data_IF_470821104082
#
_entry.id   IF_470821104082
#
_cell.length_a   1.000
_cell.length_b   1.000
_cell.length_c   1.000
_cell.angle_alpha   90.00
_cell.angle_beta   90.00
_cell.angle_gamma   90.00
#
_symmetry.space_group_name_H-M   'P 1'
#
loop_
_entity.id
_entity.type
_entity.pdbx_description
1 polymer ?
#
# COMPACT_ATOMS: atom_id res chain seq x y z
N UNK A 1 -18.73 6.27 41.99
CA UNK A 1 -18.85 4.96 40.98
C UNK A 1 -19.35 5.00 39.38
N UNK A 2 -20.36 5.43 39.03
CA UNK A 2 -20.66 6.62 37.90
C UNK A 2 -20.00 6.66 37.45
N UNK A 3 -19.68 8.04 38.00
CA UNK A 3 -18.43 8.89 37.35
C UNK A 3 -17.55 8.54 36.61
N UNK A 4 -16.79 7.50 37.42
CA UNK A 4 -15.33 6.84 36.81
C UNK A 4 -15.89 5.95 35.58
N UNK A 5 -17.36 4.93 35.76
CA UNK A 5 -17.34 4.29 34.27
C UNK A 5 -17.17 4.85 33.44
N UNK A 6 -17.96 5.96 33.41
CA UNK A 6 -18.07 7.31 32.39
C UNK A 6 -16.42 7.41 31.50
N UNK A 7 -16.06 8.16 32.94
CA UNK A 7 -14.17 8.31 32.14
C UNK A 7 -13.82 7.10 31.36
N UNK A 8 -14.00 5.89 31.64
CA UNK A 8 -13.52 4.94 31.26
C UNK A 8 -13.33 4.49 30.03
N UNK A 9 -14.88 4.85 29.75
CA UNK A 9 -15.17 4.52 28.62
C UNK A 9 -15.14 5.66 27.47
N UNK A 10 -14.83 6.91 27.57
CA UNK A 10 -14.47 7.75 27.23
C UNK A 10 -12.91 7.74 26.48
N UNK A 11 -11.81 7.15 27.79
CA UNK A 11 -10.59 6.89 27.40
C UNK A 11 -10.31 6.14 26.53
N UNK A 12 -10.95 4.82 26.65
CA UNK A 12 -10.78 3.44 26.11
C UNK A 12 -11.31 3.67 24.62
N UNK A 13 -12.57 4.47 24.09
CA UNK A 13 -12.89 4.82 22.78
C UNK A 13 -11.81 5.94 22.13
N UNK A 14 -11.09 6.94 22.97
CA UNK A 14 -10.27 7.53 22.54
C UNK A 14 -9.15 7.20 22.24
N UNK A 15 -8.74 6.08 23.21
CA UNK A 15 -7.00 5.24 22.52
C UNK A 15 -7.39 4.12 21.87
N UNK A 16 -8.52 3.79 21.28
CA UNK A 16 -9.22 3.10 20.58
C UNK A 16 -9.17 3.36 19.02
N UNK A 17 -9.79 5.05 18.86
CA UNK A 17 -9.53 5.65 17.39
C UNK A 17 -7.69 6.21 17.38
N UNK A 18 -6.86 6.37 18.63
CA UNK A 18 -5.61 6.55 17.95
C UNK A 18 -4.69 5.33 17.85
N UNK A 19 -4.77 4.39 18.08
CA UNK A 19 -4.58 3.07 17.36
C UNK A 19 -5.04 2.75 16.25
N UNK A 20 -6.03 2.65 16.10
CA UNK A 20 -6.61 2.38 14.58
C UNK A 20 -6.52 3.65 13.82
N UNK A 21 -6.21 4.60 14.07
CA UNK A 21 -6.00 5.63 12.85
C UNK A 21 -4.42 5.47 12.79
N UNK A 22 -3.86 5.39 13.48
CA UNK A 22 -2.41 5.46 13.74
C UNK A 22 -1.67 4.33 12.58
N UNK A 23 -2.43 2.54 12.91
CA UNK A 23 -2.49 1.37 11.75
C UNK A 23 -3.10 1.92 10.17
N UNK A 24 -3.56 2.55 10.15
CA UNK A 24 -4.44 3.19 8.82
C UNK A 24 -2.92 3.44 8.50
N UNK A 25 -2.42 5.38 8.58
CA UNK A 25 -1.22 5.54 8.35
C UNK A 25 -0.04 4.83 7.89
N UNK A 26 -0.21 4.34 9.18
CA UNK A 26 0.81 2.61 9.18
C UNK A 26 1.21 2.30 7.29
N UNK A 27 -0.23 1.60 7.20
CA UNK A 27 -0.73 1.25 5.83
C UNK A 27 -0.30 2.09 4.86
N UNK A 28 -0.62 3.22 4.70
CA UNK A 28 -0.30 4.07 3.90
C UNK A 28 1.17 4.38 3.49
N UNK A 29 2.03 4.55 4.45
CA UNK A 29 3.49 4.98 4.56
C UNK A 29 3.87 3.61 4.10
N UNK A 30 3.66 2.12 4.44
CA UNK A 30 4.07 0.66 3.65
C UNK A 30 3.22 0.96 2.39
N UNK A 31 2.56 1.08 1.81
CA UNK A 31 2.21 0.80 0.25
C UNK A 31 2.82 2.22 -0.23
N UNK A 32 3.20 3.40 -0.07
CA UNK A 32 4.04 4.31 -0.54
C UNK A 32 5.18 3.73 -0.61
N UNK A 33 5.94 3.35 0.11
CA UNK A 33 7.21 2.76 0.27
C UNK A 33 7.27 1.80 -1.13
N UNK A 34 6.28 0.42 -0.72
CA UNK A 34 6.67 -0.59 -1.42
C UNK A 34 6.33 -0.37 -2.56
N UNK A 35 5.43 0.96 -3.58
CA UNK A 35 5.57 1.08 -4.36
C UNK A 35 6.83 1.82 -5.32
N UNK A 36 7.19 2.67 -4.58
CA UNK A 36 8.81 3.38 -4.46
C UNK A 36 9.79 2.18 -4.93
N UNK A 37 9.87 1.21 -3.91
CA UNK A 37 10.90 0.43 -3.58
C UNK A 37 11.02 -0.49 -4.82
N UNK A 38 9.80 -0.98 -5.21
CA UNK A 38 9.35 -2.00 -5.90
C UNK A 38 9.73 -1.60 -7.51
N UNK A 39 9.05 0.15 -8.04
CA UNK A 39 10.08 0.68 -8.90
C UNK A 39 11.12 1.34 -9.37
N UNK A 40 12.12 1.04 -8.12
CA UNK A 40 13.60 1.50 -8.02
C UNK A 40 14.13 -0.30 -8.52
N UNK A 41 13.61 -1.31 -7.38
CA UNK A 41 14.53 -2.94 -8.07
C UNK A 41 13.81 -3.30 -9.33
N UNK A 42 12.81 -2.58 -10.00
CA UNK A 42 12.28 -2.96 -11.77
C UNK A 42 13.64 -1.69 -12.61
N UNK A 43 14.00 -0.94 -11.87
CA UNK A 43 15.05 -0.12 -13.06
C UNK A 43 16.82 -1.12 -12.95
N UNK A 44 16.92 -1.45 -12.06
CA UNK A 44 18.10 -2.46 -12.15
C UNK A 44 17.87 -3.05 -13.13
N UNK A 45 17.32 -4.07 -13.10
CA UNK A 45 16.82 -5.27 -13.68
C UNK A 45 16.04 -5.26 -15.19
N UNK A 46 16.54 -4.51 -15.88
CA UNK A 46 16.27 -4.08 -17.29
C UNK A 46 15.42 -5.22 -18.23
N UNK A 47 15.79 -6.74 -17.90
CA UNK A 47 15.20 -7.41 -19.01
C UNK A 47 13.91 -7.93 -17.71
N UNK A 48 13.45 -7.71 -16.58
CA UNK A 48 12.72 -8.40 -15.66
C UNK A 48 11.91 -7.43 -14.81
N UNK A 49 12.57 -6.22 -15.46
CA UNK A 49 11.92 -4.71 -14.21
C UNK A 49 10.39 -5.24 -13.87
N UNK A 50 9.87 -5.72 -14.29
CA UNK A 50 8.21 -5.86 -14.10
C UNK A 50 8.16 -7.15 -13.08
N UNK A 51 8.46 -8.20 -13.21
CA UNK A 51 8.29 -9.02 -12.04
C UNK A 51 9.37 -8.79 -11.24
N UNK A 52 10.84 -8.42 -10.94
CA UNK A 52 11.21 -7.81 -9.77
C UNK A 52 10.91 -6.68 -9.15
N UNK A 53 10.01 -5.47 -10.04
CA UNK A 53 9.38 -5.01 -9.32
C UNK A 53 7.86 -5.50 -8.42
N UNK A 54 7.47 -6.30 -8.98
CA UNK A 54 6.10 -6.63 -8.38
C UNK A 54 6.82 -7.69 -6.88
N UNK A 55 7.99 -8.75 -7.16
CA UNK A 55 8.39 -9.04 -6.22
C UNK A 55 8.61 -8.41 -4.97
N UNK A 56 9.54 -7.16 -5.41
CA UNK A 56 9.87 -6.21 -4.17
C UNK A 56 9.02 -5.68 -3.65
N UNK A 57 8.03 -5.05 -3.95
CA UNK A 57 6.68 -4.68 -3.74
C UNK A 57 6.08 -5.81 -2.46
N UNK A 58 5.87 -6.69 -3.01
CA UNK A 58 5.30 -7.75 -2.73
C UNK A 58 5.81 -8.06 -0.74
N UNK A 59 7.29 -8.35 -0.99
CA UNK A 59 8.22 -7.91 0.41
C UNK A 59 7.84 -7.34 1.18
N UNK A 60 7.94 -5.85 0.89
CA UNK A 60 7.43 -4.65 1.45
C UNK A 60 6.20 -4.85 2.40
N UNK A 61 5.06 -4.89 1.77
CA UNK A 61 3.87 -5.29 2.25
C UNK A 61 3.55 -6.33 2.66
N UNK A 62 4.54 -7.60 3.18
CA UNK A 62 4.09 -8.94 3.39
C UNK A 62 3.62 -8.89 5.04
N UNK A 63 4.29 -7.85 6.13
CA UNK A 63 3.63 -7.83 7.40
C UNK A 63 2.17 -7.55 7.18
N UNK A 64 1.66 -7.07 6.50
CA UNK A 64 0.04 -6.94 6.70
C UNK A 64 -0.50 -8.12 6.40
N UNK A 65 0.10 -9.11 6.36
CA UNK A 65 -0.40 -10.73 6.43
C UNK A 65 -1.86 -11.09 5.68
N UNK A 66 -1.39 -9.97 4.30
CA UNK A 66 -2.47 -10.61 3.13
C UNK A 66 -1.48 -11.30 2.17
N UNK A 67 -0.45 -11.96 1.86
CA UNK A 67 -0.08 -12.36 0.86
C UNK A 67 0.85 -11.82 0.05
N UNK A 68 1.29 -12.43 -1.25
CA UNK A 68 1.95 -12.43 -2.34
C UNK A 68 1.53 -11.83 -3.23
N UNK A 69 1.82 -9.65 -3.53
CA UNK A 69 1.39 -9.31 -4.85
C UNK A 69 1.15 -9.58 -6.02
N UNK A 70 -0.28 -9.81 -6.53
CA UNK A 70 -0.51 -10.17 -7.62
C UNK A 70 -1.29 -11.47 -7.87
N UNK A 71 -1.99 -11.80 -7.08
CA UNK A 71 -2.92 -12.73 -6.90
C UNK A 71 -4.42 -12.10 -6.71
N UNK A 72 -5.21 -12.46 -8.62
CA UNK A 72 -6.19 -12.22 -7.86
C UNK A 72 -7.48 -12.51 -6.70
N UNK A 73 -7.73 -11.70 -5.79
CA UNK A 73 -8.65 -11.75 -5.08
C UNK A 73 -7.81 -11.65 -3.35
N UNK A 74 -6.60 -11.36 -3.33
CA UNK A 74 -5.80 -10.86 -2.21
C UNK A 74 -5.99 -9.61 -1.48
N UNK A 75 -5.85 -8.63 -0.35
CA UNK A 75 -6.50 -8.03 -0.02
C UNK A 75 -5.45 -6.74 -0.93
N UNK A 76 -4.05 -7.02 -0.53
CA UNK A 76 -3.52 -6.40 -1.48
C UNK A 76 -2.98 -6.87 -2.84
N UNK A 77 -2.89 -5.83 -3.84
CA UNK A 77 -2.68 -5.80 -5.29
C UNK A 77 -1.70 -5.47 -5.65
N UNK A 78 -0.36 -5.75 -6.01
CA UNK A 78 1.06 -4.76 -6.95
C UNK A 78 1.07 -5.25 -8.42
N UNK A 79 0.35 -4.07 -8.95
CA UNK A 79 1.14 -4.13 -10.76
C UNK A 79 1.76 -3.29 -10.98
N UNK A 80 2.65 -4.01 -12.15
CA UNK A 80 3.60 -2.86 -12.41
C UNK A 80 3.53 -2.91 -14.21
N UNK A 81 3.45 -2.41 -14.57
CA UNK A 81 3.62 -2.26 -16.62
C UNK A 81 4.51 -1.06 -16.87
N UNK A 82 5.18 -1.18 -17.54
CA UNK A 82 6.09 -0.69 -18.76
C UNK A 82 4.99 0.66 -19.73
N UNK A 83 5.01 1.85 -19.12
CA UNK A 83 4.23 2.79 -19.94
C UNK A 83 5.81 3.29 -20.62
N UNK A 84 4.88 4.44 -21.93
CA UNK A 84 5.79 5.49 -22.29
C UNK A 84 5.98 6.90 -21.14
N UNK A 85 6.91 7.28 -20.89
CA UNK A 85 7.01 8.34 -19.74
C UNK A 85 5.90 9.57 -20.59
N UNK A 86 5.04 10.06 -19.03
CA UNK A 86 4.49 11.25 -19.10
C UNK A 86 5.35 12.26 -19.28
N UNK A 87 6.34 12.19 -19.30
CA UNK A 87 7.73 13.97 -19.58
C UNK A 87 7.75 13.54 -20.91
N UNK A 88 8.27 12.47 -21.59
CA UNK A 88 9.00 12.13 -23.05
C UNK A 88 8.27 10.67 -23.39
N UNK A 89 7.24 10.90 -24.45
CA UNK A 89 7.05 9.56 -24.65
C UNK A 89 7.45 8.80 -25.85
N UNK A 90 9.11 9.18 -25.95
CA UNK A 90 9.88 8.16 -26.60
C UNK A 90 10.47 7.62 -25.64
N UNK A 91 10.54 7.74 -23.98
CA UNK A 91 11.13 7.06 -23.02
C UNK A 91 10.55 5.93 -22.75
N UNK A 92 10.91 4.59 -22.31
CA UNK A 92 10.08 3.79 -21.25
C UNK A 92 9.97 4.10 -19.63
N UNK A 93 8.96 4.46 -19.19
CA UNK A 93 8.64 4.51 -17.27
C UNK A 93 8.21 3.03 -17.12
N UNK A 94 8.99 2.69 -15.86
CA UNK A 94 8.70 1.55 -14.91
C UNK A 94 7.12 2.42 -14.44
N UNK A 95 6.15 2.04 -14.15
CA UNK A 95 4.58 2.21 -13.05
C UNK A 95 4.56 0.81 -12.35
N UNK A 96 4.89 1.26 -11.29
CA UNK A 96 3.97 0.25 -10.18
C UNK A 96 3.17 0.88 -9.28
N UNK A 97 2.37 -0.02 -9.27
CA UNK A 97 0.70 0.43 -8.41
C UNK A 97 0.68 -0.49 -7.70
N UNK A 98 0.58 -0.08 -6.50
CA UNK A 98 0.02 -1.34 -4.79
C UNK A 98 -1.52 -0.45 -4.34
N UNK A 99 -2.24 -1.60 -4.45
CA UNK A 99 -3.33 -1.35 -3.52
C UNK A 99 -3.78 -2.31 -2.53
N UNK A 100 -4.32 -1.49 -1.58
CA UNK A 100 -4.45 -2.55 -0.81
C UNK A 100 -6.27 -1.91 -0.44
N UNK A 101 -6.83 -3.10 -0.05
CA UNK A 101 -8.00 -2.79 -0.19
C UNK A 101 -8.77 -3.43 0.86
N UNK A 102 -8.47 -2.52 2.26
CA UNK A 102 -8.68 -1.88 3.47
C UNK A 102 -10.61 -2.63 3.92
N UNK A 103 -11.42 -2.66 2.83
CA UNK A 103 -12.58 -2.58 3.48
C UNK A 103 -13.00 -4.12 2.57
N UNK A 104 -12.21 -5.01 2.41
CA UNK A 104 -12.33 -6.30 2.31
C UNK A 104 -11.63 -6.74 3.47
N UNK A 105 -10.73 -6.53 3.73
CA UNK A 105 -9.60 -7.02 4.78
C UNK A 105 -8.85 -5.76 5.66
N UNK A 106 -9.85 -5.51 6.83
CA UNK A 106 -9.33 -4.74 7.96
C UNK A 106 -8.44 -4.99 8.67
N UNK A 107 -7.00 -4.30 8.91
CA UNK A 107 -6.00 -5.04 9.79
C UNK A 107 -6.72 -4.84 11.01
N UNK A 108 -7.69 -4.27 11.41
CA UNK A 108 -8.22 -4.24 12.93
C UNK A 108 -9.67 -4.14 12.84
N UNK A 109 -10.49 -5.04 13.55
CA UNK A 109 -11.60 -5.62 13.98
C UNK A 109 -12.83 -3.91 13.86
N UNK A 110 -13.57 -3.60 12.95
CA UNK A 110 -14.43 -2.46 12.99
C UNK A 110 -15.02 -2.48 14.30
N UNK A 111 -15.30 -1.37 14.52
CA UNK A 111 -16.50 -1.63 16.02
C UNK A 111 -17.36 -0.81 14.82
N UNK A 112 -18.89 -1.41 15.37
CA UNK A 112 -20.11 -1.00 14.62
C UNK A 112 -20.35 0.66 14.98
N UNK A 113 -20.21 1.61 13.52
CA UNK A 113 -20.32 2.79 13.81
C UNK A 113 -19.29 3.51 13.14
N UNK A 114 -17.67 2.77 13.17
CA UNK A 114 -16.27 3.61 12.74
C UNK A 114 -16.40 3.25 11.35
N UNK A 115 -17.08 2.36 10.41
CA UNK A 115 -16.82 2.31 9.17
C UNK A 115 -16.99 3.06 8.23
N UNK A 116 -17.50 4.14 8.80
CA UNK A 116 -17.68 5.47 7.66
C UNK A 116 -16.50 6.43 7.91
N UNK A 117 -15.79 6.46 8.51
CA UNK A 117 -14.27 7.04 8.54
C UNK A 117 -13.27 6.32 8.23
N UNK A 118 -13.49 5.07 8.21
CA UNK A 118 -12.17 4.35 7.56
C UNK A 118 -12.18 4.49 5.30
N UNK A 119 -11.12 4.52 5.15
CA UNK A 119 -10.90 4.53 3.49
C UNK A 119 -11.02 2.83 3.46
N UNK A 120 -11.91 3.16 1.89
CA UNK A 120 -12.51 1.44 1.46
C UNK A 120 -11.23 0.76 0.65
N UNK A 121 -10.00 1.50 0.01
CA UNK A 121 -9.35 1.35 -0.95
C UNK A 121 -7.59 2.23 -0.07
N UNK A 122 -6.24 1.55 -0.24
CA UNK A 122 -5.69 2.48 0.23
C UNK A 122 -4.59 2.43 -1.06
N UNK A 123 -4.19 3.10 -1.83
CA UNK A 123 -3.08 3.10 -2.92
C UNK A 123 -1.97 4.10 -3.29
N UNK A 124 -1.14 3.66 -3.87
CA UNK A 124 0.04 4.36 -4.35
C UNK A 124 1.14 4.16 -5.28
N UNK A 125 0.91 4.83 -6.51
CA UNK A 125 1.67 4.82 -7.30
C UNK A 125 3.02 5.52 -7.57
N UNK A 126 3.88 5.11 -8.11
CA UNK A 126 4.86 5.18 -8.53
C UNK A 126 5.58 4.98 -9.66
N UNK A 127 6.51 6.12 -10.57
CA UNK A 127 7.20 6.19 -11.76
C UNK A 127 8.36 6.45 -12.10
N UNK A 128 9.15 5.25 -12.87
CA UNK A 128 10.47 6.03 -12.64
C UNK A 128 10.66 5.62 -14.16
N UNK A 129 11.40 6.19 -14.98
CA UNK A 129 12.33 6.42 -15.96
C UNK A 129 13.12 5.22 -16.38
N UNK A 130 13.04 4.04 -17.13
CA UNK A 130 13.73 3.14 -17.36
C UNK A 130 15.00 3.92 -18.14
N UNK A 131 16.27 3.61 -17.53
CA UNK A 131 17.44 3.75 -18.48
C UNK A 131 17.86 3.10 -19.39
N UNK A 132 17.62 3.01 -20.93
CA UNK A 132 17.90 2.38 -21.85
C UNK A 132 19.14 2.57 -21.61
N UNK A 133 20.36 1.48 -21.65
CA UNK A 133 21.79 1.33 -21.82
C UNK A 133 22.09 1.97 -23.26
N UNK A 134 22.58 3.08 -22.83
CA UNK A 134 22.98 3.66 -24.11
C UNK A 134 24.24 2.40 -25.02
N UNK A 135 23.57 1.76 -26.12
CA UNK A 135 24.57 1.31 -26.94
C UNK A 135 25.53 2.14 -27.32
#
# INVERSE_FOLDING_TARGET
MIEFAFVVVLLVALLYGIITYGLILAAQATVTQAAADGARSGIISATTAVATAQAQAGTDVGWMNQGVCGASGTAITCVASVIPCPSNANNNCLKVTVTYNYASSPLFPELPGLGVITPSTISSTNVLQLTSPSS
#
